data_IF_987440636901
#
_entry.id   IF_987440636901
#
_cell.length_a   1.000
_cell.length_b   1.000
_cell.length_c   1.000
_cell.angle_alpha   90.00
_cell.angle_beta   90.00
_cell.angle_gamma   90.00
#
_symmetry.space_group_name_H-M   'P 1'
#
loop_
_entity.id
_entity.type
_entity.pdbx_description
1 polymer ?
#
# COMPACT_ATOMS: atom_id res chain seq x y z
N UNK A 1 7.63 2.59 -21.15
CA UNK A 1 8.85 4.18 -21.82
C UNK A 1 8.69 4.73 -19.60
N UNK A 2 7.34 5.25 -19.12
CA UNK A 2 7.21 5.41 -18.01
C UNK A 2 8.06 4.68 -16.19
N UNK A 3 7.96 3.35 -16.70
CA UNK A 3 8.57 2.37 -15.41
C UNK A 3 10.25 2.46 -15.51
N UNK A 4 10.69 3.04 -16.64
CA UNK A 4 12.08 3.06 -16.77
C UNK A 4 12.46 4.20 -16.33
N UNK A 5 11.87 5.24 -16.67
CA UNK A 5 12.09 6.40 -15.96
C UNK A 5 11.88 6.34 -14.29
N UNK A 6 10.69 5.66 -14.26
CA UNK A 6 10.64 5.78 -12.65
C UNK A 6 11.82 4.55 -11.76
N UNK A 7 12.53 3.56 -12.15
CA UNK A 7 13.53 2.60 -12.06
C UNK A 7 14.89 3.62 -11.98
N UNK A 8 15.16 4.30 -13.31
CA UNK A 8 15.84 5.39 -12.75
C UNK A 8 16.30 6.24 -12.30
N UNK A 9 15.47 6.60 -11.18
CA UNK A 9 15.53 7.48 -10.06
C UNK A 9 14.75 6.59 -8.81
N UNK A 10 14.94 5.60 -8.71
CA UNK A 10 14.13 5.03 -7.38
C UNK A 10 12.89 5.58 -6.88
N UNK A 11 12.12 5.92 -7.99
CA UNK A 11 10.49 6.09 -7.69
C UNK A 11 9.98 5.05 -8.19
N UNK A 12 9.90 3.76 -7.98
CA UNK A 12 9.20 2.81 -7.97
C UNK A 12 8.44 2.53 -6.67
N UNK A 13 7.31 2.50 -6.65
CA UNK A 13 6.54 2.39 -5.54
C UNK A 13 6.35 0.34 -5.05
N UNK A 14 6.49 0.91 -3.71
CA UNK A 14 6.82 -0.48 -3.04
C UNK A 14 5.86 -2.12 -3.67
N UNK A 15 4.47 -1.48 -4.37
CA UNK A 15 3.96 -2.31 -4.63
C UNK A 15 3.59 -2.12 -5.82
N UNK A 16 4.25 -1.88 -7.02
CA UNK A 16 4.63 -1.45 -8.05
C UNK A 16 4.41 -2.69 -9.06
N UNK A 17 4.82 -3.81 -8.88
CA UNK A 17 4.39 -5.21 -9.65
C UNK A 17 3.16 -5.91 -8.89
N UNK A 18 2.39 -5.42 -8.11
CA UNK A 18 1.32 -5.34 -8.12
C UNK A 18 -0.06 -4.84 -9.21
N UNK A 19 -0.63 -4.97 -10.29
CA UNK A 19 -1.36 -4.78 -11.26
C UNK A 19 -2.83 -4.18 -10.49
N UNK A 20 -3.14 -5.20 -10.14
CA UNK A 20 -4.12 -4.96 -9.48
C UNK A 20 -4.68 -4.12 -8.19
N UNK A 21 -3.28 -3.27 -7.57
CA UNK A 21 -3.51 -3.28 -6.62
C UNK A 21 -3.04 -1.72 -7.25
N UNK A 22 -4.30 -0.47 -6.74
CA UNK A 22 -3.81 0.91 -6.71
C UNK A 22 -3.35 1.22 -5.46
N UNK A 23 -2.32 2.30 -5.25
CA UNK A 23 -1.57 2.81 -4.11
C UNK A 23 -1.88 4.36 -4.49
N UNK A 24 -2.27 5.30 -3.24
CA UNK A 24 -2.15 6.51 -3.00
C UNK A 24 -1.88 6.82 -1.79
N UNK A 25 -1.10 7.79 -1.61
CA UNK A 25 -0.49 9.16 -0.21
C UNK A 25 -0.98 9.73 -0.15
N UNK A 26 -1.49 10.35 0.91
CA UNK A 26 -2.03 11.60 1.58
C UNK A 26 -0.93 11.74 2.98
N UNK A 27 -0.45 13.15 2.97
CA UNK A 27 0.31 13.41 4.17
C UNK A 27 -0.89 14.65 4.65
N UNK A 28 -0.82 14.28 5.87
CA UNK A 28 -2.04 15.51 6.88
C UNK A 28 -0.72 16.58 7.38
N UNK A 29 -2.05 17.46 7.63
CA UNK A 29 -1.30 19.10 7.87
C UNK A 29 -0.40 18.36 9.18
N UNK A 30 -0.58 17.18 10.08
CA UNK A 30 0.31 16.96 11.36
C UNK A 30 1.35 16.05 11.04
N UNK A 31 1.58 16.28 9.49
CA UNK A 31 2.52 14.95 9.26
C UNK A 31 2.55 13.90 8.90
N UNK A 32 1.40 13.39 9.31
CA UNK A 32 0.82 11.76 8.89
C UNK A 32 0.64 11.31 7.91
N UNK A 33 1.55 10.46 7.82
CA UNK A 33 1.19 9.72 6.64
C UNK A 33 0.34 9.03 6.54
N UNK A 34 -0.31 8.86 5.40
CA UNK A 34 -1.34 7.82 4.81
C UNK A 34 -1.15 7.06 3.67
N UNK A 35 -1.20 5.59 3.90
CA UNK A 35 -1.05 5.28 2.28
C UNK A 35 -2.24 4.02 2.08
N UNK A 36 -3.36 4.60 1.06
CA UNK A 36 -4.44 3.89 0.93
C UNK A 36 -4.01 2.71 -0.23
N UNK A 37 -4.40 1.63 -0.21
CA UNK A 37 -3.96 0.43 -0.95
C UNK A 37 -5.96 0.14 -1.20
N UNK A 38 -5.56 0.34 -3.01
CA UNK A 38 -7.82 -0.45 -2.86
C UNK A 38 -7.26 -1.51 -4.19
N UNK A 39 -7.22 -2.79 -3.67
CA UNK A 39 -7.58 -4.10 -4.42
C UNK A 39 -8.85 -3.89 -5.41
N UNK A 40 -8.77 -3.42 -7.24
CA UNK A 40 -9.43 -3.90 -8.07
C UNK A 40 -9.88 -5.44 -8.09
N UNK A 41 -8.86 -6.38 -7.84
CA UNK A 41 -9.17 -7.38 -8.16
C UNK A 41 -10.34 -8.25 -7.51
N UNK A 42 -10.88 -9.08 -8.19
CA UNK A 42 -11.94 -9.69 -7.25
C UNK A 42 -11.36 -11.39 -6.69
N UNK A 43 -9.82 -11.22 -7.00
CA UNK A 43 -8.87 -12.35 -5.94
C UNK A 43 -8.36 -11.26 -5.14
N UNK A 44 -7.96 -12.33 -3.90
CA UNK A 44 -7.45 -11.21 -2.93
C UNK A 44 -6.23 -11.08 -3.27
N UNK A 45 -5.68 -10.06 -3.12
CA UNK A 45 -3.93 -9.39 -3.66
C UNK A 45 -3.28 -9.91 -1.84
N UNK A 46 -2.35 -10.56 -2.58
CA UNK A 46 -1.20 -11.11 -1.15
C UNK A 46 0.04 -9.99 -1.26
N UNK A 47 0.12 -9.33 -0.33
CA UNK A 47 1.39 -8.58 -0.09
C UNK A 47 2.24 -8.42 0.89
N UNK A 48 3.25 -7.78 0.84
CA UNK A 48 4.24 -7.68 2.03
C UNK A 48 4.39 -5.90 2.46
N UNK A 49 4.10 -6.29 3.93
CA UNK A 49 3.85 -5.12 4.39
C UNK A 49 5.11 -4.23 4.76
N UNK A 50 5.37 -3.08 3.06
CA UNK A 50 6.43 -1.94 2.90
C UNK A 50 6.63 -1.34 4.33
N UNK A 51 6.14 -1.57 5.02
CA UNK A 51 6.20 -0.50 6.76
C UNK A 51 5.24 -0.91 7.39
N UNK A 52 5.71 -0.70 9.30
CA UNK A 52 4.85 -0.84 9.80
C UNK A 52 3.70 -0.09 9.98
N UNK A 53 2.23 -0.23 10.61
CA UNK A 53 1.27 0.87 9.88
C UNK A 53 0.21 0.30 10.77
N UNK A 54 -1.03 0.63 11.11
CA UNK A 54 -1.99 0.87 11.71
C UNK A 54 -3.17 0.69 10.63
N UNK A 55 -4.01 -0.10 10.12
CA UNK A 55 -4.92 -0.20 8.91
C UNK A 55 -6.18 0.34 10.25
N UNK A 56 -6.91 1.83 9.42
CA UNK A 56 -7.69 2.70 10.20
C UNK A 56 -9.08 1.81 10.03
N UNK A 57 -9.42 1.01 9.18
CA UNK A 57 -10.79 0.55 8.53
C UNK A 57 -10.95 -0.60 9.84
N UNK A 58 -10.02 -1.68 10.09
CA UNK A 58 -9.81 -2.58 10.84
C UNK A 58 -9.40 -2.31 12.40
N UNK A 59 -8.37 -1.22 12.50
CA UNK A 59 -7.68 -0.98 13.81
C UNK A 59 -6.43 -1.92 13.35
N UNK A 60 -6.33 -3.08 12.62
CA UNK A 60 -5.26 -4.17 12.51
C UNK A 60 -4.19 -3.50 12.39
N UNK A 61 -2.61 -4.07 13.52
CA UNK A 61 -1.44 -3.53 13.24
C UNK A 61 -0.78 -4.57 12.22
N UNK A 62 -0.23 -3.75 11.30
CA UNK A 62 1.05 -5.21 10.73
C UNK A 62 2.43 -4.66 10.72
N UNK A 63 3.39 -5.48 11.10
CA UNK A 63 4.78 -4.98 10.88
C UNK A 63 5.30 -4.96 9.27
N UNK A 64 6.64 -4.54 9.76
CA UNK A 64 7.07 -4.33 8.10
C UNK A 64 7.81 -5.88 8.00
N UNK A 65 7.95 -6.09 6.28
CA UNK A 65 8.17 -7.16 6.09
C UNK A 65 6.96 -8.40 6.56
N UNK A 66 5.89 -8.15 7.25
CA UNK A 66 4.95 -9.22 7.61
C UNK A 66 3.66 -9.46 6.28
N UNK A 67 3.12 -10.35 6.19
CA UNK A 67 2.42 -10.30 4.95
C UNK A 67 1.16 -9.41 5.26
N UNK A 68 0.48 -8.90 4.21
CA UNK A 68 -0.50 -8.23 4.35
C UNK A 68 -1.28 -8.43 3.37
N UNK A 69 -2.29 -8.91 3.75
CA UNK A 69 -3.86 -9.37 2.61
C UNK A 69 -4.79 -8.31 2.21
N UNK A 70 -5.37 -7.64 1.40
CA UNK A 70 -6.66 -7.61 1.11
C UNK A 70 -7.06 -8.49 0.34
N UNK A 71 -9.14 -8.33 1.02
CA UNK A 71 -9.94 -9.12 0.08
C UNK A 71 -10.16 -9.22 -1.14
N UNK A 72 -10.52 -9.59 -1.63
CA UNK A 72 -11.57 -9.24 -3.01
C UNK A 72 -12.21 -7.74 -3.01
N UNK A 73 -11.67 -7.20 -3.92
CA UNK A 73 -12.23 -5.27 -3.95
C UNK A 73 -12.02 -4.70 -2.98
N UNK A 74 -11.16 -5.66 -1.88
CA UNK A 74 -10.73 -4.99 -0.54
C UNK A 74 -10.06 -3.78 -1.04
N UNK A 75 -9.89 -2.71 0.37
CA UNK A 75 -8.98 -1.19 0.88
C UNK A 75 -8.93 -1.55 1.82
N UNK A 76 -7.78 -1.11 2.22
CA UNK A 76 -6.59 -0.35 3.31
C UNK A 76 -6.65 0.54 3.58
N UNK A 77 -6.80 1.30 4.93
CA UNK A 77 -6.24 2.71 4.98
C UNK A 77 -4.88 2.55 5.72
N UNK A 78 -3.72 2.73 6.15
CA UNK A 78 -2.47 2.42 6.69
C UNK A 78 -1.83 3.52 7.30
N UNK A 79 -2.28 3.79 8.53
CA UNK A 79 -1.62 5.14 9.31
C UNK A 79 0.18 4.65 9.34
N UNK A 80 1.09 5.01 8.66
CA UNK A 80 2.22 4.36 8.82
C UNK A 80 2.99 4.91 9.40
N UNK A 81 4.10 4.23 10.26
CA UNK A 81 4.47 4.81 11.58
C UNK A 81 6.39 5.20 11.06
#
# INVERSE_FOLDING_TARGET
MVRRVLARHDLIGPYADHPAVETATRVAPDGTRLLFLLNHAPEPARLTAHATATDLLTGKRSERSEPLTLDPLGVAVLRLR
#
